data_IF_992288455139
#
_entry.id   IF_992288455139
#
_cell.length_a   1.000
_cell.length_b   1.000
_cell.length_c   1.000
_cell.angle_alpha   90.00
_cell.angle_beta   90.00
_cell.angle_gamma   90.00
#
_symmetry.space_group_name_H-M   'P 1'
#
loop_
_entity.id
_entity.type
_entity.pdbx_description
1 polymer ?
#
# COMPACT_ATOMS: atom_id res chain seq x y z
N UNK A 1 6.32 -13.26 -21.76
CA UNK A 1 6.51 -12.06 -22.04
C UNK A 1 4.36 -11.36 -21.69
N UNK A 2 4.86 -10.25 -20.98
CA UNK A 2 3.49 -9.91 -20.79
C UNK A 2 3.01 -9.17 -21.94
N UNK A 3 1.65 -8.01 -22.11
CA UNK A 3 1.19 -7.41 -23.10
C UNK A 3 1.91 -5.69 -22.87
N UNK A 4 2.44 -5.55 -23.69
CA UNK A 4 3.05 -4.21 -23.93
C UNK A 4 2.26 -3.28 -23.83
N UNK A 5 0.89 -3.15 -24.62
CA UNK A 5 -0.06 -2.60 -24.84
C UNK A 5 -0.99 -2.17 -22.97
N UNK A 6 -1.23 -3.39 -22.59
CA UNK A 6 -1.97 -3.66 -21.08
C UNK A 6 -1.01 -2.65 -20.25
N UNK A 7 0.24 -3.44 -20.02
CA UNK A 7 1.35 -2.50 -19.18
C UNK A 7 1.77 -0.75 -19.71
N UNK A 8 1.45 -0.50 -20.70
CA UNK A 8 1.25 0.88 -21.01
C UNK A 8 -0.25 1.85 -20.62
N UNK A 9 -0.97 1.34 -20.79
CA UNK A 9 -2.60 1.68 -20.02
C UNK A 9 -2.36 1.54 -18.74
N UNK A 10 -1.75 0.53 -17.70
CA UNK A 10 -1.70 0.42 -16.47
C UNK A 10 -0.70 1.27 -15.65
N UNK A 11 0.33 1.72 -16.71
CA UNK A 11 0.97 2.80 -16.25
C UNK A 11 0.68 4.39 -16.19
N UNK A 12 -0.05 4.57 -17.25
CA UNK A 12 -1.20 5.59 -17.13
C UNK A 12 -1.92 5.81 -16.76
N UNK A 13 -3.03 4.59 -16.04
CA UNK A 13 -3.77 4.60 -15.10
C UNK A 13 -3.49 4.73 -13.51
N UNK A 14 -2.13 4.51 -13.23
CA UNK A 14 -0.71 4.56 -12.19
C UNK A 14 -0.98 6.09 -11.88
N UNK A 15 -0.56 6.96 -13.20
CA UNK A 15 -0.05 8.00 -13.06
C UNK A 15 -1.52 9.17 -12.70
N UNK A 16 -2.32 8.37 -13.27
CA UNK A 16 -3.95 9.01 -13.40
C UNK A 16 -4.14 9.08 -11.27
N UNK A 17 -4.01 7.77 -11.29
CA UNK A 17 -4.15 7.46 -9.82
C UNK A 17 -3.16 8.36 -9.04
N UNK A 18 -1.94 8.43 -9.05
CA UNK A 18 -1.17 9.25 -8.35
C UNK A 18 -1.10 10.81 -7.83
N UNK A 19 -2.36 11.19 -8.56
CA UNK A 19 -2.86 12.91 -9.07
C UNK A 19 -3.85 12.55 -7.76
N UNK A 20 -4.64 11.60 -7.45
CA UNK A 20 -5.98 11.43 -6.85
C UNK A 20 -5.39 11.66 -5.14
N UNK A 21 -7.11 12.11 -4.25
CA UNK A 21 -6.30 12.59 -2.83
C UNK A 21 -6.86 11.31 -2.04
N UNK A 22 -6.31 11.43 -1.22
CA UNK A 22 -7.07 10.03 0.00
C UNK A 22 -7.12 8.75 -0.72
N UNK A 23 -6.38 7.94 -1.67
CA UNK A 23 -6.83 6.78 -2.26
C UNK A 23 -5.54 6.04 -1.72
N UNK A 24 -5.34 4.44 -1.47
CA UNK A 24 -4.62 3.90 -1.66
C UNK A 24 -3.62 3.90 -2.39
N UNK A 25 -3.85 3.75 -3.30
CA UNK A 25 -3.12 3.84 -4.70
C UNK A 25 -2.06 4.55 -4.65
N UNK A 26 -2.62 5.96 -4.41
CA UNK A 26 -1.87 7.54 -4.59
C UNK A 26 -0.49 7.60 -3.40
N UNK A 27 -1.09 6.91 -2.20
CA UNK A 27 -0.27 6.70 -1.22
C UNK A 27 0.46 5.99 -1.63
N UNK A 28 0.80 4.52 -2.35
CA UNK A 28 1.44 3.70 -2.40
C UNK A 28 2.39 4.62 -3.57
N UNK A 29 1.87 4.66 -4.81
CA UNK A 29 2.83 5.71 -5.23
C UNK A 29 4.06 6.83 -4.94
N UNK A 30 3.76 7.48 -4.05
CA UNK A 30 4.29 8.59 -3.93
C UNK A 30 5.27 8.00 -2.47
N UNK A 31 4.80 7.16 -1.85
CA UNK A 31 5.83 6.31 -1.04
C UNK A 31 7.15 5.34 -1.33
N UNK A 32 6.58 5.01 -2.86
CA UNK A 32 7.42 4.11 -3.82
C UNK A 32 8.49 5.55 -4.40
N UNK A 33 7.76 6.59 -4.73
CA UNK A 33 8.55 7.41 -5.76
C UNK A 33 10.04 7.98 -5.09
N UNK A 34 9.23 8.20 -3.54
CA UNK A 34 10.62 9.06 -2.46
C UNK A 34 12.13 7.57 -2.50
N UNK A 35 11.34 6.50 -2.95
CA UNK A 35 12.37 5.34 -2.42
C UNK A 35 13.23 5.13 -3.97
N UNK A 36 12.65 4.82 -5.09
CA UNK A 36 12.89 4.09 -6.10
C UNK A 36 12.65 5.18 -7.44
N UNK A 37 12.19 6.42 -7.35
CA UNK A 37 12.01 7.79 -8.25
C UNK A 37 10.77 6.92 -9.08
N UNK A 38 9.79 8.26 -9.79
CA UNK A 38 8.57 8.01 -9.88
C UNK A 38 8.32 6.88 -10.86
N UNK A 39 8.88 6.95 -12.22
CA UNK A 39 8.87 6.18 -13.02
C UNK A 39 8.84 4.38 -12.61
N UNK A 40 9.21 3.77 -12.06
CA UNK A 40 9.74 2.87 -11.60
C UNK A 40 8.69 2.70 -10.12
N UNK A 41 8.52 3.59 -9.68
CA UNK A 41 6.71 3.67 -8.96
C UNK A 41 5.27 3.73 -9.91
N UNK A 42 5.34 4.21 -10.74
CA UNK A 42 4.67 3.96 -11.27
C UNK A 42 4.13 2.59 -11.92
N UNK A 43 5.61 2.14 -12.20
CA UNK A 43 5.46 0.43 -12.71
C UNK A 43 4.66 -0.65 -11.40
N UNK A 44 5.41 -0.39 -10.67
CA UNK A 44 4.86 -0.99 -9.33
C UNK A 44 3.57 -0.49 -9.60
N UNK A 45 2.84 0.54 -9.35
CA UNK A 45 1.59 0.68 -8.90
C UNK A 45 0.85 0.33 -9.95
N UNK A 46 0.97 0.17 -11.17
CA UNK A 46 0.43 -0.26 -12.59
C UNK A 46 0.26 -1.98 -11.81
N UNK A 47 1.34 -2.62 -11.63
CA UNK A 47 1.42 -4.14 -11.15
C UNK A 47 0.27 -4.07 -10.03
N UNK A 48 0.38 -3.19 -9.21
CA UNK A 48 -0.85 -4.10 -8.40
C UNK A 48 -2.33 -3.64 -8.53
N UNK A 49 -2.08 -2.62 -9.51
CA UNK A 49 -4.13 -1.95 -10.01
C UNK A 49 -4.25 -3.60 -11.12
N UNK A 50 -3.31 -4.27 -11.96
CA UNK A 50 -3.30 -5.32 -12.00
C UNK A 50 -3.61 -6.22 -11.20
N UNK A 51 -3.27 -6.80 -10.19
CA UNK A 51 -3.81 -7.28 -9.12
C UNK A 51 -4.85 -7.45 -8.89
N UNK A 52 -5.05 -6.18 -8.25
CA UNK A 52 -6.16 -5.73 -7.94
C UNK A 52 -7.37 -5.90 -8.94
N UNK A 53 -7.58 -6.01 -10.34
CA UNK A 53 -8.35 -6.44 -11.29
C UNK A 53 -8.05 -7.77 -11.37
N UNK A 54 -7.21 -8.28 -11.16
CA UNK A 54 -7.17 -9.82 -11.33
C UNK A 54 -8.34 -10.64 -10.05
N UNK A 55 -8.11 -9.93 -9.07
CA UNK A 55 -8.98 -10.37 -7.89
C UNK A 55 -10.50 -9.99 -7.68
N UNK A 56 -10.46 -9.04 -8.00
CA UNK A 56 -11.87 -8.34 -8.56
C UNK A 56 -12.78 -9.41 -9.41
N UNK A 57 -12.12 -9.15 -10.74
CA UNK A 57 -12.97 -10.27 -11.56
C UNK A 57 -13.02 -11.98 -10.97
N UNK A 58 -11.69 -12.09 -10.31
CA UNK A 58 -11.73 -14.07 -10.21
C UNK A 58 -12.69 -13.89 -8.74
N UNK A 59 -12.77 -13.02 -8.00
CA UNK A 59 -13.60 -12.79 -6.95
C UNK A 59 -15.26 -12.93 -6.42
N UNK A 60 -15.46 -12.22 -8.05
CA UNK A 60 -16.76 -11.14 -8.50
C UNK A 60 -17.32 -10.05 -7.08
N UNK A 61 -15.90 -9.31 -6.27
CA UNK A 61 -16.15 -8.56 -6.24
C UNK A 61 -15.97 -6.98 -6.13
N UNK A 62 -16.21 -6.43 -5.14
CA UNK A 62 -16.05 -4.58 -5.84
C UNK A 62 -14.63 -4.29 -4.99
N UNK A 63 -14.80 -3.41 -5.06
CA UNK A 63 -13.08 -2.59 -4.85
C UNK A 63 -13.52 -2.03 -3.78
N UNK A 64 -12.65 -2.23 -2.97
CA UNK A 64 -12.69 -1.39 -1.70
C UNK A 64 -11.24 -0.43 -1.19
N UNK A 65 -11.32 0.88 -1.88
CA UNK A 65 -10.13 1.51 -1.21
C UNK A 65 -9.87 1.31 0.31
N UNK A 66 -8.39 1.40 0.60
CA UNK A 66 -7.85 1.01 1.56
C UNK A 66 -7.63 2.43 2.07
N UNK A 67 -7.95 3.53 1.17
CA UNK A 67 -7.31 4.82 1.86
C UNK A 67 -6.03 5.36 2.23
N UNK A 68 -5.96 6.48 1.74
CA UNK A 68 -4.67 7.26 1.96
C UNK A 68 -3.55 7.01 3.31
N UNK A 69 -4.33 6.77 4.37
CA UNK A 69 -3.85 6.61 5.56
C UNK A 69 -3.53 5.09 5.27
N UNK A 70 -3.53 4.18 4.51
CA UNK A 70 -2.96 2.76 5.33
C UNK A 70 -1.75 2.27 5.49
N UNK A 71 -1.13 2.76 4.60
CA UNK A 71 0.49 2.93 4.67
C UNK A 71 1.10 3.55 6.67
N UNK A 72 0.15 4.67 6.67
CA UNK A 72 0.85 5.37 8.29
C UNK A 72 0.00 4.46 9.33
N UNK A 73 -1.33 4.24 9.21
CA UNK A 73 -1.72 3.13 10.37
C UNK A 73 -1.37 1.74 10.13
N UNK A 74 -0.57 1.20 9.40
CA UNK A 74 0.01 0.39 9.35
C UNK A 74 1.44 0.52 9.77
N UNK A 75 2.19 1.18 9.45
CA UNK A 75 3.45 1.89 10.16
C UNK A 75 3.35 1.96 11.81
N UNK A 76 2.00 2.43 12.43
CA UNK A 76 1.99 2.65 13.73
C UNK A 76 1.50 1.50 14.37
N UNK A 77 0.84 0.71 13.51
CA UNK A 77 0.87 -1.14 13.98
C UNK A 77 1.84 -1.84 14.21
N UNK A 78 3.15 -1.92 13.41
CA UNK A 78 4.01 -2.40 13.26
C UNK A 78 4.94 -2.34 14.41
N UNK A 79 5.00 -0.45 14.41
CA UNK A 79 6.22 0.03 15.61
C UNK A 79 5.69 -0.51 17.12
N UNK A 80 4.18 0.00 17.14
CA UNK A 80 3.89 -0.94 18.07
C UNK A 80 4.49 -2.37 18.64
N UNK A 81 4.04 -3.38 17.75
CA UNK A 81 4.31 -5.07 17.60
C UNK A 81 5.62 -5.19 17.83
N UNK A 82 6.90 -3.73 17.04
CA UNK A 82 8.26 -3.67 17.69
C UNK A 82 8.67 -3.38 19.33
N UNK A 83 8.05 -2.40 19.61
CA UNK A 83 7.81 -2.03 20.61
C UNK A 83 7.54 -2.93 21.61
N UNK A 84 6.67 -3.85 21.68
CA UNK A 84 6.10 -4.76 22.66
C UNK A 84 7.38 -5.93 22.63
N UNK A 85 7.78 -6.67 20.85
CA UNK A 85 8.58 -7.22 21.19
C UNK A 85 9.98 -6.86 21.88
N UNK A 86 10.41 -5.85 21.59
CA UNK A 86 11.71 -5.20 22.43
C UNK A 86 11.49 -5.77 24.10
N UNK A 87 9.98 -4.68 24.95
CA UNK A 87 10.11 -4.98 26.01
C UNK A 87 9.79 -7.00 26.60
N UNK A 88 9.12 -7.48 25.52
CA UNK A 88 9.25 -8.84 25.77
C UNK A 88 10.25 -9.51 25.96
N UNK A 89 11.47 -8.79 25.30
CA UNK A 89 13.04 -9.28 25.03
C UNK A 89 13.78 -8.69 26.39
N UNK A 90 13.06 -8.20 26.88
CA UNK A 90 14.01 -7.22 27.71
C UNK A 90 13.43 -8.25 29.06
N UNK A 91 12.36 -9.08 28.96
CA UNK A 91 11.20 -9.74 30.31
C UNK A 91 10.54 -9.44 30.67
N UNK A 92 9.79 -8.09 30.12
CA UNK A 92 8.96 -7.22 30.76
C UNK A 92 7.82 -8.36 30.03
N UNK A 93 6.48 -8.52 31.33
CA UNK A 93 5.06 -8.43 30.42
C UNK A 93 4.54 -7.23 30.35
N UNK A 94 3.90 -6.98 29.07
CA UNK A 94 3.11 -5.82 28.16
C UNK A 94 2.14 -5.73 28.39
N UNK A 95 1.33 -5.08 28.72
CA UNK A 95 -0.55 -4.72 29.12
C UNK A 95 -0.51 -3.17 28.86
N UNK A 96 -1.30 -3.40 27.36
CA UNK A 96 -1.43 -2.40 26.36
C UNK A 96 -3.21 -2.14 26.78
N UNK A 97 -3.23 -0.60 27.42
CA UNK A 97 -4.09 0.13 27.54
C UNK A 97 -4.31 1.21 27.18
N UNK A 98 -5.63 1.34 25.96
CA UNK A 98 -5.73 2.69 25.60
C UNK A 98 -6.29 3.92 26.38
N UNK A 99 -5.90 4.67 26.55
CA UNK A 99 -6.65 5.83 26.97
C UNK A 99 -7.35 6.31 26.39
N UNK A 100 -8.89 6.44 27.26
CA UNK A 100 -10.09 6.78 26.61
C UNK A 100 -10.39 8.40 25.85
#
# INVERSE_FOLDING_TARGET
>A
KGDVWLTDILTQCAWSAARTRDTYLSAQFWRLARRIGKKKAAIAVAHSILVISWHLLTNDCDYQDLGGDYFTRRNADRQRDRLIGQLHNLGYRVTLERPA
#
